data_IF_836713726199
#
_entry.id   IF_836713726199
#
_cell.length_a   1.000
_cell.length_b   1.000
_cell.length_c   1.000
_cell.angle_alpha   90.00
_cell.angle_beta   90.00
_cell.angle_gamma   90.00
#
_symmetry.space_group_name_H-M   'P 1'
#
loop_
_entity.id
_entity.type
_entity.pdbx_description
1 polymer ?
#
# COMPACT_ATOMS: atom_id res chain seq x y z
N UNK A 1 0.96 -39.19 -50.47
CA UNK A 1 0.67 -38.68 -52.01
C UNK A 1 1.59 -37.36 -52.32
N UNK A 2 2.60 -37.02 -52.28
CA UNK A 2 3.70 -36.32 -53.06
C UNK A 2 3.48 -34.96 -52.61
N UNK A 3 5.11 -34.91 -51.98
CA UNK A 3 5.79 -33.54 -52.04
C UNK A 3 6.01 -33.35 -53.80
N UNK A 4 6.75 -32.07 -54.26
CA UNK A 4 7.26 -31.40 -53.82
C UNK A 4 7.38 -29.86 -54.88
N UNK A 5 8.10 -28.92 -55.10
CA UNK A 5 8.77 -28.52 -55.55
C UNK A 5 9.37 -26.91 -55.37
N UNK A 6 10.62 -26.61 -55.38
CA UNK A 6 11.06 -25.36 -55.39
C UNK A 6 11.76 -25.30 -56.59
N UNK A 7 12.55 -24.36 -57.41
CA UNK A 7 13.56 -23.90 -57.26
C UNK A 7 13.31 -22.05 -57.65
N UNK A 8 14.69 -21.43 -56.99
CA UNK A 8 16.02 -20.46 -57.34
C UNK A 8 15.58 -19.36 -58.13
N UNK A 9 16.60 -18.50 -58.15
CA UNK A 9 16.88 -17.36 -59.50
C UNK A 9 17.59 -16.30 -58.37
N UNK A 10 19.01 -16.40 -58.33
CA UNK A 10 20.50 -15.55 -58.70
C UNK A 10 20.37 -14.18 -58.72
N UNK A 11 21.19 -13.78 -57.93
CA UNK A 11 22.09 -12.29 -57.96
C UNK A 11 22.91 -11.70 -59.48
N UNK A 12 23.16 -10.92 -59.57
CA UNK A 12 24.34 -10.37 -59.66
C UNK A 12 24.44 -8.80 -58.94
N UNK A 13 25.98 -8.43 -58.71
CA UNK A 13 27.09 -7.90 -58.54
C UNK A 13 27.42 -6.93 -59.06
N UNK A 14 27.96 -5.89 -59.08
CA UNK A 14 28.97 -4.89 -59.63
C UNK A 14 28.93 -3.53 -59.19
N UNK A 15 29.95 -2.61 -58.54
CA UNK A 15 31.12 -2.58 -58.59
C UNK A 15 31.38 -1.58 -57.88
N UNK A 16 32.60 -0.56 -57.10
CA UNK A 16 33.21 0.05 -57.26
C UNK A 16 34.16 0.53 -58.27
N UNK A 17 34.93 2.03 -58.35
CA UNK A 17 35.66 2.44 -57.65
C UNK A 17 35.83 3.93 -57.82
N UNK A 18 36.53 4.49 -57.31
CA UNK A 18 37.96 5.07 -56.91
C UNK A 18 38.03 6.46 -56.58
N UNK A 19 39.40 6.83 -55.59
CA UNK A 19 39.97 7.86 -55.77
C UNK A 19 40.13 8.99 -56.08
N UNK A 20 40.63 10.17 -55.11
CA UNK A 20 41.64 10.84 -55.40
C UNK A 20 42.05 11.85 -54.26
N UNK A 21 42.83 11.52 -52.83
CA UNK A 21 44.17 12.20 -52.72
C UNK A 21 44.11 13.84 -52.63
N UNK A 22 44.61 14.19 -51.49
CA UNK A 22 45.90 14.83 -51.43
C UNK A 22 45.71 15.98 -50.17
N UNK A 23 46.79 15.87 -49.13
CA UNK A 23 47.93 16.51 -48.72
C UNK A 23 47.28 17.99 -47.86
N UNK A 24 47.82 18.23 -47.15
CA UNK A 24 49.35 18.39 -46.13
C UNK A 24 49.23 18.69 -45.13
N UNK A 25 49.93 18.09 -43.97
CA UNK A 25 51.07 18.74 -43.19
C UNK A 25 50.38 19.20 -41.50
N UNK A 26 51.14 18.88 -40.74
CA UNK A 26 52.09 19.36 -39.69
C UNK A 26 51.55 19.20 -38.03
N UNK A 27 52.32 18.69 -37.29
CA UNK A 27 52.68 18.14 -36.05
C UNK A 27 52.03 19.57 -35.23
N UNK A 28 51.84 19.17 -34.02
CA UNK A 28 52.19 19.19 -32.50
C UNK A 28 52.11 18.05 -31.85
N UNK A 29 52.82 17.88 -30.59
CA UNK A 29 52.56 16.90 -29.64
C UNK A 29 52.05 17.85 -28.43
N UNK A 30 51.21 16.90 -27.93
CA UNK A 30 51.10 17.29 -26.25
C UNK A 30 50.54 15.83 -26.06
N UNK A 31 51.47 15.62 -25.31
CA UNK A 31 50.65 14.33 -23.42
C UNK A 31 49.87 14.59 -23.28
N UNK A 32 48.63 13.40 -23.31
CA UNK A 32 47.56 13.50 -23.03
C UNK A 32 47.80 12.05 -21.93
N UNK A 33 47.84 11.39 -20.62
CA UNK A 33 47.35 10.57 -19.95
C UNK A 33 45.97 10.10 -19.80
N UNK A 34 45.80 8.95 -19.77
CA UNK A 34 44.04 8.64 -19.64
C UNK A 34 43.83 9.02 -18.52
N UNK A 35 42.86 9.81 -18.22
CA UNK A 35 42.05 10.48 -17.09
C UNK A 35 41.21 8.83 -16.45
N UNK A 36 41.23 8.03 -15.09
CA UNK A 36 40.37 6.95 -14.98
C UNK A 36 38.87 7.32 -14.97
N UNK A 37 37.98 6.75 -15.71
CA UNK A 37 36.51 7.37 -15.19
C UNK A 37 36.37 7.13 -13.70
N UNK A 38 36.06 8.23 -12.51
CA UNK A 38 35.64 8.11 -11.53
C UNK A 38 33.89 7.97 -11.45
N UNK A 39 33.62 6.69 -11.42
CA UNK A 39 32.13 6.62 -10.82
C UNK A 39 31.68 7.39 -9.75
N UNK A 40 30.77 8.19 -10.49
CA UNK A 40 29.48 9.01 -9.61
C UNK A 40 29.20 8.22 -8.04
N UNK A 41 29.74 8.04 -6.86
CA UNK A 41 28.94 7.91 -6.26
C UNK A 41 27.38 8.37 -5.24
N UNK A 42 26.84 8.33 -6.22
CA UNK A 42 25.52 8.57 -6.17
C UNK A 42 25.34 9.03 -4.51
N UNK A 43 25.05 10.13 -4.28
CA UNK A 43 24.75 11.12 -3.00
C UNK A 43 23.57 11.87 -4.04
N UNK A 44 22.39 10.85 -4.44
CA UNK A 44 21.37 12.06 -4.86
C UNK A 44 21.27 13.02 -4.05
N UNK A 45 21.50 14.19 -3.96
CA UNK A 45 21.20 15.48 -3.18
C UNK A 45 19.27 15.89 -3.63
N UNK A 46 18.55 15.57 -3.06
CA UNK A 46 16.80 15.83 -3.53
C UNK A 46 18.12 18.08 -3.11
N UNK A 47 17.47 18.20 -4.12
CA UNK A 47 17.45 20.00 -4.64
C UNK A 47 16.48 20.11 -3.77
N UNK A 48 16.20 20.90 -2.78
CA UNK A 48 15.46 20.79 -2.21
C UNK A 48 15.17 22.48 -2.92
N UNK A 49 15.67 23.01 -4.16
CA UNK A 49 15.42 24.17 -4.57
C UNK A 49 14.32 25.44 -4.98
N UNK A 50 13.03 24.44 -4.68
CA UNK A 50 12.15 25.13 -5.07
C UNK A 50 10.80 25.45 -4.33
N UNK A 51 11.25 24.84 -2.54
CA UNK A 51 10.38 25.42 -1.13
C UNK A 51 10.59 26.49 -0.92
N UNK A 52 12.25 26.76 -1.24
CA UNK A 52 12.66 27.93 -0.15
C UNK A 52 12.49 29.30 -0.50
N UNK A 53 11.73 29.56 -1.41
CA UNK A 53 11.60 31.06 -2.57
C UNK A 53 9.69 31.15 -1.93
N UNK A 54 8.89 30.60 -1.63
CA UNK A 54 7.21 30.51 -1.15
C UNK A 54 7.29 31.10 0.35
N UNK A 55 8.95 30.95 1.32
CA UNK A 55 8.59 30.84 2.66
C UNK A 55 9.06 32.38 3.30
N UNK A 56 9.80 32.59 2.26
CA UNK A 56 9.94 34.32 2.55
C UNK A 56 8.80 35.41 2.21
N UNK A 57 7.94 34.89 1.53
CA UNK A 57 6.57 36.26 1.39
C UNK A 57 5.49 35.62 2.28
N UNK A 58 5.46 34.85 3.15
CA UNK A 58 4.81 35.09 4.36
C UNK A 58 5.33 35.54 5.60
N UNK A 59 4.92 36.58 6.20
CA UNK A 59 5.27 36.97 7.23
C UNK A 59 5.27 35.55 8.45
N UNK A 60 6.54 35.90 9.41
CA UNK A 60 7.21 34.61 9.67
C UNK A 60 5.53 34.61 11.09
N UNK A 61 4.97 35.22 11.33
CA UNK A 61 3.98 35.70 12.57
C UNK A 61 2.95 34.45 11.78
N UNK A 62 2.90 34.94 10.83
CA UNK A 62 1.51 33.83 9.98
C UNK A 62 1.72 32.41 9.23
N UNK A 63 3.12 32.03 9.60
CA UNK A 63 4.03 30.91 9.46
C UNK A 63 3.60 29.57 10.05
N UNK A 64 3.59 30.59 11.45
CA UNK A 64 4.11 29.82 13.07
C UNK A 64 2.87 29.32 13.18
N UNK A 65 2.02 30.36 13.17
CA UNK A 65 0.56 30.23 13.28
C UNK A 65 -0.54 29.31 12.49
N UNK A 66 0.14 29.02 11.33
CA UNK A 66 -0.29 27.82 10.63
C UNK A 66 0.16 26.77 10.61
N UNK A 67 1.78 26.59 10.61
CA UNK A 67 2.31 25.34 11.27
C UNK A 67 1.88 25.13 12.57
N UNK A 68 1.25 25.62 13.42
CA UNK A 68 0.94 25.22 14.81
C UNK A 68 -0.61 24.56 14.64
N UNK A 69 -1.84 25.30 13.89
CA UNK A 69 -2.97 24.98 13.42
C UNK A 69 -2.76 23.64 12.61
N UNK A 70 -1.77 23.19 11.54
CA UNK A 70 -2.32 22.20 11.16
C UNK A 70 -0.77 21.11 11.66
N UNK A 71 -0.84 21.20 12.70
CA UNK A 71 0.06 20.53 13.63
C UNK A 71 1.68 19.83 13.08
N UNK A 72 2.08 20.79 12.77
CA UNK A 72 3.51 20.81 11.72
C UNK A 72 4.62 20.14 12.82
N UNK A 73 4.56 20.38 13.92
CA UNK A 73 5.59 19.54 15.06
C UNK A 73 4.82 18.33 15.66
N UNK A 74 3.60 17.75 15.51
CA UNK A 74 2.68 17.14 15.95
C UNK A 74 2.02 15.81 15.36
N UNK A 75 2.90 15.47 13.73
CA UNK A 75 2.62 14.53 13.23
C UNK A 75 2.38 13.36 13.76
N UNK A 76 1.30 12.74 13.51
CA UNK A 76 1.07 11.58 13.54
C UNK A 76 0.29 11.14 15.28
N UNK A 77 0.42 12.39 15.81
CA UNK A 77 -0.21 12.62 17.36
C UNK A 77 -1.41 13.19 17.49
N UNK A 78 -2.27 12.91 18.78
CA UNK A 78 -3.67 13.53 19.44
C UNK A 78 -4.44 12.67 19.53
N UNK A 79 -5.88 13.13 19.09
CA UNK A 79 -7.05 12.14 19.35
C UNK A 79 -7.07 11.60 18.60
N UNK A 80 -7.23 12.07 16.77
CA UNK A 80 -7.36 10.75 15.94
C UNK A 80 -6.62 9.48 15.91
N UNK A 81 -5.42 9.61 16.78
CA UNK A 81 -4.29 8.77 16.32
C UNK A 81 -4.02 8.08 17.96
N UNK A 82 -5.03 8.20 18.76
CA UNK A 82 -4.82 7.83 19.87
C UNK A 82 -5.49 5.92 20.37
N UNK A 83 -6.00 5.71 19.40
CA UNK A 83 -6.53 4.58 19.10
C UNK A 83 -5.11 3.34 19.33
N UNK A 84 -4.23 3.89 18.17
CA UNK A 84 -2.32 3.22 18.20
C UNK A 84 -1.54 3.01 19.41
N UNK A 85 -1.70 4.32 20.53
CA UNK A 85 -1.01 4.16 21.50
C UNK A 85 -2.14 3.52 22.44
N UNK A 86 -3.07 3.66 22.64
CA UNK A 86 -4.22 3.09 23.63
C UNK A 86 -4.38 0.96 23.47
N UNK A 87 -4.51 0.73 22.39
CA UNK A 87 -4.15 -0.55 22.06
C UNK A 87 -3.40 -1.38 22.51
N UNK A 88 -3.78 -2.33 23.49
CA UNK A 88 -2.65 -3.39 23.58
C UNK A 88 -3.41 -4.65 23.83
N UNK A 89 -2.45 -5.76 23.21
CA UNK A 89 -2.60 -7.25 23.48
C UNK A 89 -2.89 -7.95 24.88
N UNK A 90 -2.51 -7.22 25.96
CA UNK A 90 -3.09 -7.46 26.91
C UNK A 90 -4.01 -7.01 27.82
N UNK A 91 -5.09 -6.54 26.77
CA UNK A 91 -6.37 -6.08 27.10
C UNK A 91 -7.38 -6.88 26.80
N UNK A 92 -8.15 -7.28 27.63
CA UNK A 92 -9.34 -8.34 27.20
C UNK A 92 -10.38 -7.69 27.01
N UNK A 93 -11.15 -8.52 26.31
CA UNK A 93 -12.69 -7.66 25.82
C UNK A 93 -12.87 -8.04 24.52
N UNK A 94 -14.39 -8.31 23.88
CA UNK A 94 -14.61 -8.12 22.74
C UNK A 94 -14.09 -6.45 22.06
N UNK A 95 -14.58 -5.57 22.58
CA UNK A 95 -14.25 -4.00 22.32
C UNK A 95 -12.77 -4.03 22.02
N UNK A 96 -11.88 -4.50 22.94
CA UNK A 96 -10.14 -4.49 22.58
C UNK A 96 -9.97 -5.60 20.99
N UNK A 97 -10.96 -6.76 20.59
CA UNK A 97 -10.87 -7.16 19.74
C UNK A 97 -11.61 -6.48 17.96
N UNK A 98 -12.15 -5.44 18.26
CA UNK A 98 -12.88 -4.65 17.46
C UNK A 98 -11.92 -3.59 17.59
N UNK A 99 -11.12 -2.93 18.39
CA UNK A 99 -10.09 -1.63 18.65
C UNK A 99 -8.54 -2.50 17.41
N UNK A 100 -8.60 -3.57 17.79
CA UNK A 100 -7.53 -4.05 16.51
C UNK A 100 -7.97 -4.16 15.44
N UNK A 101 -9.33 -5.00 14.88
CA UNK A 101 -9.60 -4.48 14.04
C UNK A 101 -9.80 -3.27 13.39
N UNK A 102 -9.57 -2.30 14.01
CA UNK A 102 -10.46 -0.89 13.31
C UNK A 102 -8.62 -0.78 13.01
N UNK A 103 -7.65 -0.59 13.39
CA UNK A 103 -6.18 -0.32 13.51
C UNK A 103 -5.93 -1.40 12.06
N UNK A 104 -6.74 -2.09 11.71
CA UNK A 104 -6.34 -2.91 9.94
C UNK A 104 -6.01 -2.00 9.21
N UNK A 105 -5.70 -2.69 8.07
CA UNK A 105 -4.73 -2.16 6.69
C UNK A 105 -6.04 -2.02 6.20
N UNK A 106 -7.09 -1.14 5.03
CA UNK A 106 -7.96 -0.70 4.03
C UNK A 106 -7.82 0.12 2.97
N UNK A 107 -8.56 0.08 1.95
CA UNK A 107 -7.86 1.30 1.08
C UNK A 107 -8.30 2.50 1.64
N UNK A 108 -7.42 3.37 0.96
CA UNK A 108 -7.37 4.80 1.58
C UNK A 108 -8.13 5.25 3.02
N UNK A 109 -7.43 4.42 3.60
CA UNK A 109 -7.85 4.53 5.05
C UNK A 109 -9.21 5.22 5.11
N UNK A 110 -10.31 4.14 4.29
CA UNK A 110 -11.55 4.74 4.13
C UNK A 110 -12.27 3.89 5.42
N UNK A 111 -12.03 3.07 6.17
CA UNK A 111 -12.51 2.13 7.58
C UNK A 111 -13.96 1.93 6.99
N UNK A 112 -13.82 1.19 6.41
CA UNK A 112 -15.48 0.52 5.42
C UNK A 112 -16.07 0.10 6.16
N UNK A 113 -16.33 0.28 7.51
CA UNK A 113 -17.11 -0.98 8.70
C UNK A 113 -18.05 -0.41 9.67
N UNK A 114 -18.70 -1.53 10.13
CA UNK A 114 -19.14 -0.99 11.63
C UNK A 114 -19.03 -2.89 12.23
N UNK A 115 -19.12 -2.88 13.41
CA UNK A 115 -19.19 -3.90 14.08
C UNK A 115 -20.49 -3.73 15.56
N UNK A 116 -21.24 -4.56 14.98
CA UNK A 116 -22.71 -5.27 16.22
C UNK A 116 -21.55 -5.86 17.10
N UNK A 117 -21.93 -5.43 18.76
CA UNK A 117 -20.96 -6.66 19.60
C UNK A 117 -21.84 -7.08 20.52
N UNK A 118 -21.81 -7.92 20.74
CA UNK A 118 -23.09 -8.85 21.27
C UNK A 118 -22.49 -10.26 22.68
N UNK A 119 -22.78 -9.56 23.66
CA UNK A 119 -22.04 -10.77 25.09
C UNK A 119 -21.34 -10.24 25.75
N UNK A 120 -20.67 -8.84 25.99
CA UNK A 120 -19.68 -8.20 26.51
C UNK A 120 -19.98 -8.36 27.98
N UNK A 121 -20.45 -9.17 28.75
CA UNK A 121 -21.23 -8.99 30.16
C UNK A 121 -20.19 -7.93 31.17
N UNK A 122 -19.16 -7.53 30.59
CA UNK A 122 -18.39 -6.70 31.90
C UNK A 122 -17.17 -8.20 32.75
N UNK A 123 -17.32 -8.84 32.83
CA UNK A 123 -15.81 -9.44 33.67
C UNK A 123 -14.96 -9.70 32.59
N UNK A 124 -13.93 -9.01 32.78
CA UNK A 124 -12.48 -8.95 31.86
C UNK A 124 -12.14 -10.66 31.85
N UNK A 125 -12.19 -11.65 32.30
CA UNK A 125 -11.99 -12.87 32.22
C UNK A 125 -12.32 -13.76 31.18
N UNK A 126 -14.38 -13.85 31.16
CA UNK A 126 -14.54 -14.16 30.17
C UNK A 126 -15.68 -13.62 29.52
N UNK A 127 -14.83 -12.91 28.23
CA UNK A 127 -15.41 -12.37 27.34
C UNK A 127 -15.36 -12.85 26.18
N UNK A 128 -16.66 -14.26 26.57
CA UNK A 128 -17.17 -14.98 24.82
C UNK A 128 -18.22 -13.73 24.49
N UNK A 129 -19.15 -14.26 23.61
CA UNK A 129 -19.53 -13.54 22.72
C UNK A 129 -19.50 -13.64 21.10
N UNK A 130 -19.97 -12.47 20.25
CA UNK A 130 -20.00 -12.53 18.98
C UNK A 130 -19.85 -11.00 18.77
N UNK A 131 -18.76 -10.91 17.53
CA UNK A 131 -18.86 -9.51 16.74
C UNK A 131 -19.50 -10.03 15.39
N UNK A 132 -20.69 -9.11 14.81
CA UNK A 132 -20.75 -8.77 13.82
C UNK A 132 -20.25 -7.51 12.67
N UNK A 133 -19.42 -8.02 11.75
CA UNK A 133 -18.66 -7.47 11.16
C UNK A 133 -19.34 -6.99 9.93
N UNK A 134 -19.79 -5.99 9.90
CA UNK A 134 -20.84 -4.92 8.91
C UNK A 134 -20.33 -4.20 8.02
N UNK A 135 -20.64 -3.92 6.63
CA UNK A 135 -19.75 -2.69 5.46
C UNK A 135 -21.06 -1.56 5.60
N UNK A 136 -19.84 -0.54 5.66
CA UNK A 136 -20.42 0.76 5.70
C UNK A 136 -20.77 1.14 4.68
N UNK A 137 -22.06 1.67 3.49
CA UNK A 137 -22.21 1.28 2.50
C UNK A 137 -21.67 2.77 1.78
N UNK A 138 -21.19 3.79 2.50
CA UNK A 138 -20.92 5.28 2.39
C UNK A 138 -19.45 5.38 2.08
N UNK A 139 -18.92 4.43 2.55
CA UNK A 139 -17.10 4.05 2.54
C UNK A 139 -17.05 3.90 1.26
N UNK A 140 -16.88 4.18 0.33
CA UNK A 140 -16.59 3.59 -0.84
C UNK A 140 -15.52 4.28 -1.67
N UNK A 141 -15.06 3.76 -2.57
CA UNK A 141 -14.22 4.46 -3.73
C UNK A 141 -14.53 3.76 -5.60
N UNK A 142 -15.62 4.04 -5.68
CA UNK A 142 -16.48 3.58 -7.39
C UNK A 142 -15.64 3.47 -8.61
N UNK A 143 -14.47 4.57 -8.00
CA UNK A 143 -14.05 4.80 -9.65
C UNK A 143 -12.20 3.47 -9.58
N UNK A 144 -11.76 3.89 -8.22
CA UNK A 144 -10.46 3.31 -7.86
C UNK A 144 -10.63 1.93 -7.37
N UNK A 145 -11.77 1.22 -6.65
CA UNK A 145 -12.20 0.31 -6.63
C UNK A 145 -13.67 -0.33 -6.93
N UNK A 146 -13.77 -0.23 -8.20
CA UNK A 146 -15.09 -0.41 -8.94
C UNK A 146 -15.88 -1.91 -8.79
N UNK A 147 -15.15 -2.87 -8.37
CA UNK A 147 -15.66 -4.04 -7.84
C UNK A 147 -15.67 -4.32 -6.61
N UNK A 148 -15.44 -3.34 -5.66
CA UNK A 148 -15.04 -3.51 -4.39
C UNK A 148 -14.07 -4.36 -3.58
N UNK A 149 -13.16 -4.64 -4.66
CA UNK A 149 -12.19 -6.21 -3.68
C UNK A 149 -11.16 -5.42 -3.19
N UNK A 150 -10.35 -4.27 -3.34
CA UNK A 150 -9.87 -3.53 -2.31
C UNK A 150 -10.77 -3.47 -0.30
N UNK A 151 -12.00 -3.43 -1.04
CA UNK A 151 -12.83 -2.61 0.51
C UNK A 151 -13.10 -3.86 0.88
N UNK A 152 -13.26 -5.20 0.18
CA UNK A 152 -13.38 -6.59 0.68
C UNK A 152 -12.17 -7.42 1.08
N UNK A 153 -10.80 -6.99 0.66
CA UNK A 153 -9.64 -7.35 1.31
C UNK A 153 -9.71 -6.67 2.47
N UNK A 154 -10.01 -5.64 2.33
CA UNK A 154 -9.78 -4.48 3.93
C UNK A 154 -10.91 -4.96 4.75
N UNK A 155 -12.04 -6.03 4.81
CA UNK A 155 -12.51 -6.40 5.98
C UNK A 155 -12.00 -7.98 5.91
N UNK A 156 -11.23 -8.69 5.07
CA UNK A 156 -10.23 -9.55 5.88
C UNK A 156 -9.23 -9.83 6.46
N UNK A 157 -7.85 -8.18 5.98
CA UNK A 157 -7.70 -7.44 7.38
C UNK A 157 -8.00 -7.10 8.75
N UNK A 158 -9.17 -6.66 8.89
CA UNK A 158 -9.93 -7.06 10.01
C UNK A 158 -10.07 -7.95 10.71
N UNK A 159 -10.86 -8.73 10.29
CA UNK A 159 -10.96 -10.23 10.52
C UNK A 159 -9.53 -10.70 10.88
N UNK A 160 -8.95 -10.29 10.32
CA UNK A 160 -7.29 -11.35 10.76
C UNK A 160 -6.67 -10.23 12.45
N UNK A 161 -6.99 -9.15 12.32
CA UNK A 161 -6.55 -8.22 13.43
C UNK A 161 -7.59 -8.47 14.54
N UNK A 162 -8.54 -8.99 14.29
CA UNK A 162 -9.22 -9.86 15.63
C UNK A 162 -8.70 -11.60 15.76
N UNK A 163 -8.70 -11.95 14.81
CA UNK A 163 -8.03 -13.51 15.00
C UNK A 163 -6.81 -13.18 15.93
N UNK A 164 -5.58 -12.13 15.37
CA UNK A 164 -4.76 -12.24 15.98
C UNK A 164 -4.91 -11.87 17.43
N UNK A 165 -5.72 -10.94 17.81
CA UNK A 165 -5.90 -10.40 19.35
C UNK A 165 -6.42 -11.50 20.28
N UNK A 166 -8.00 -12.11 19.63
CA UNK A 166 -7.87 -13.12 20.13
C UNK A 166 -6.87 -13.90 20.50
N UNK A 167 -6.59 -14.46 19.88
CA UNK A 167 -5.19 -15.54 20.26
C UNK A 167 -4.34 -15.03 21.22
N UNK A 168 -4.14 -13.62 21.20
CA UNK A 168 -2.77 -12.99 22.55
C UNK A 168 -3.83 -12.94 23.86
N UNK A 169 -5.13 -12.94 23.69
CA UNK A 169 -6.02 -13.14 25.55
C UNK A 169 -6.37 -15.17 25.31
N UNK A 170 -5.86 -15.56 24.62
CA UNK A 170 -5.75 -17.14 24.98
C UNK A 170 -7.36 -17.75 24.15
N UNK A 171 -7.87 -17.08 23.15
CA UNK A 171 -8.96 -16.86 22.46
C UNK A 171 -9.02 -17.41 20.96
N UNK A 172 -10.16 -17.69 20.30
CA UNK A 172 -10.02 -18.24 19.54
C UNK A 172 -11.29 -17.30 18.54
N UNK A 173 -11.05 -16.91 17.56
CA UNK A 173 -12.06 -16.14 16.64
C UNK A 173 -12.77 -17.32 15.43
N UNK A 174 -13.81 -17.84 15.83
CA UNK A 174 -14.62 -18.53 14.88
C UNK A 174 -15.36 -17.57 13.97
N UNK A 175 -15.27 -17.48 12.51
CA UNK A 175 -15.29 -16.54 11.38
C UNK A 175 -16.29 -17.44 10.79
N UNK A 176 -17.52 -17.16 10.50
CA UNK A 176 -19.00 -17.33 9.78
C UNK A 176 -18.69 -16.13 8.63
N UNK A 177 -18.08 -16.24 7.44
CA UNK A 177 -18.77 -15.50 6.37
C UNK A 177 -20.01 -15.53 5.69
N UNK A 178 -20.70 -14.44 5.92
CA UNK A 178 -22.05 -14.16 5.04
C UNK A 178 -23.05 -14.90 6.32
N UNK A 179 -23.25 -15.04 7.16
CA UNK A 179 -24.23 -15.96 7.91
C UNK A 179 -25.84 -15.00 6.71
N UNK A 180 -26.12 -14.25 6.55
CA UNK A 180 -27.39 -14.00 6.04
C UNK A 180 -27.47 -14.88 4.37
N UNK A 181 -26.19 -15.21 3.83
CA UNK A 181 -26.17 -15.68 2.69
C UNK A 181 -25.25 -14.53 1.88
N UNK A 182 -24.44 -14.51 0.68
CA UNK A 182 -23.26 -13.90 0.03
C UNK A 182 -24.22 -13.08 -0.83
N UNK A 183 -24.68 -12.35 -0.81
CA UNK A 183 -25.69 -11.44 -1.83
C UNK A 183 -24.84 -9.51 -2.19
N UNK A 184 -24.69 -8.70 -2.90
CA UNK A 184 -24.44 -8.15 -3.37
C UNK A 184 -24.84 -6.60 -2.29
N UNK A 185 -26.41 -6.95 -1.91
CA UNK A 185 -27.03 -6.45 -1.10
C UNK A 185 -27.05 -7.03 0.07
N UNK A 186 -25.96 -7.77 1.24
CA UNK A 186 -25.68 -7.81 2.78
C UNK A 186 -24.41 -7.12 3.02
N UNK A 187 -24.82 -6.01 3.80
CA UNK A 187 -23.81 -5.45 4.86
C UNK A 187 -23.33 -6.36 5.70
N UNK A 188 -24.01 -7.74 6.10
CA UNK A 188 -23.47 -8.33 6.60
C UNK A 188 -22.06 -9.36 6.42
N UNK A 189 -20.81 -8.73 6.76
CA UNK A 189 -19.74 -9.76 5.75
C UNK A 189 -19.41 -10.82 6.54
N UNK A 190 -19.19 -10.49 8.36
CA UNK A 190 -19.05 -12.01 8.88
C UNK A 190 -19.35 -11.83 10.29
N UNK A 191 -19.56 -13.04 10.80
CA UNK A 191 -20.38 -12.93 12.26
C UNK A 191 -18.66 -13.88 12.78
N UNK A 192 -18.79 -13.34 14.25
CA UNK A 192 -17.22 -13.66 14.43
C UNK A 192 -17.51 -14.45 15.92
N UNK A 193 -17.34 -15.56 16.24
CA UNK A 193 -17.86 -16.29 17.82
C UNK A 193 -16.59 -16.11 18.33
N UNK A 194 -16.51 -15.58 19.69
CA UNK A 194 -15.07 -15.68 20.41
C UNK A 194 -15.62 -16.72 21.73
N UNK A 195 -14.57 -17.82 21.66
CA UNK A 195 -14.30 -18.93 22.35
C UNK A 195 -13.17 -19.14 22.77
N UNK A 196 -12.89 -19.59 24.12
CA UNK A 196 -11.63 -19.75 24.86
C UNK A 196 -10.98 -21.01 24.11
N UNK A 197 -10.11 -21.01 24.30
CA UNK A 197 -8.54 -21.72 23.63
C UNK A 197 -7.64 -21.91 24.21
N UNK A 198 -6.36 -22.61 23.50
CA UNK A 198 -5.36 -22.76 24.45
C UNK A 198 -4.26 -21.67 24.74
N UNK A 199 -3.75 -21.20 25.36
CA UNK A 199 -2.53 -20.36 25.41
C UNK A 199 -1.97 -19.94 24.48
N UNK A 200 -1.88 -18.60 23.66
CA UNK A 200 -0.73 -18.06 22.66
C UNK A 200 0.40 -18.59 22.93
N UNK A 201 0.73 -18.58 21.53
CA UNK A 201 2.11 -19.02 21.39
C UNK A 201 3.02 -17.93 21.40
N UNK A 202 4.54 -18.06 21.08
CA UNK A 202 5.36 -16.75 21.14
C UNK A 202 4.90 -16.09 19.76
N UNK A 203 4.53 -16.81 18.75
CA UNK A 203 4.46 -15.94 17.23
C UNK A 203 3.30 -15.49 17.10
N UNK A 204 2.07 -15.77 17.89
CA UNK A 204 0.47 -15.17 17.87
C UNK A 204 1.17 -13.63 19.15
N UNK A 205 1.64 -13.74 20.13
CA UNK A 205 2.13 -12.74 20.99
C UNK A 205 3.06 -11.56 20.24
N UNK A 206 3.94 -12.10 19.22
CA UNK A 206 4.73 -11.09 18.19
C UNK A 206 4.19 -10.67 17.29
N UNK A 207 2.76 -11.45 16.62
CA UNK A 207 1.82 -10.76 15.62
C UNK A 207 1.18 -9.85 16.62
N UNK A 208 0.52 -9.96 17.34
CA UNK A 208 -0.34 -9.28 18.54
C UNK A 208 0.32 -7.79 18.92
N UNK A 209 1.44 -7.77 19.39
CA UNK A 209 2.47 -7.00 19.53
C UNK A 209 3.23 -6.31 18.49
N UNK A 210 3.02 -6.55 17.19
CA UNK A 210 2.82 -5.61 15.44
C UNK A 210 2.02 -4.67 15.66
N UNK A 211 0.64 -4.87 15.93
CA UNK A 211 -0.53 -4.19 15.49
C UNK A 211 -0.21 -3.17 15.95
N UNK A 212 -0.29 -2.19 17.12
CA UNK A 212 -0.03 -0.82 17.13
C UNK A 212 1.15 -0.18 16.68
N UNK A 213 2.13 -0.94 16.17
CA UNK A 213 3.66 -0.52 15.10
C UNK A 213 3.24 -0.25 13.83
N UNK A 214 2.53 -1.58 13.26
CA UNK A 214 1.67 -1.29 11.96
C UNK A 214 1.72 -0.40 11.12
N UNK A 215 1.77 0.54 10.45
CA UNK A 215 1.89 1.41 10.06
C UNK A 215 1.83 0.97 8.02
N UNK A 216 1.38 1.72 6.99
CA UNK A 216 2.00 1.89 5.52
C UNK A 216 3.24 2.97 5.92
N UNK A 217 4.50 1.95 5.09
CA UNK A 217 5.35 3.07 5.13
C UNK A 217 5.81 3.47 3.26
N UNK A 218 5.53 4.59 3.50
CA UNK A 218 5.43 5.68 1.98
C UNK A 218 7.01 6.09 1.77
N UNK A 219 8.04 6.26 2.81
CA UNK A 219 8.92 6.60 2.88
C UNK A 219 10.26 5.36 1.68
N UNK A 220 11.49 6.01 1.30
CA UNK A 220 12.36 5.79 1.02
C UNK A 220 12.93 4.53 1.45
N UNK A 221 13.32 3.14 0.66
CA UNK A 221 13.97 1.84 1.63
C UNK A 221 15.70 2.00 1.36
N UNK A 222 15.98 1.61 2.25
CA UNK A 222 17.37 0.99 1.89
C UNK A 222 18.07 0.70 0.63
N UNK A 223 19.38 0.42 0.01
CA UNK A 223 19.78 0.07 -0.63
C UNK A 223 19.86 -1.34 -1.06
N UNK A 224 19.35 -1.93 0.57
CA UNK A 224 19.39 -3.83 0.53
C UNK A 224 18.27 -4.49 0.38
N UNK A 225 17.76 -5.47 -0.04
CA UNK A 225 17.05 -6.30 -0.41
C UNK A 225 16.81 -6.84 0.85
N UNK A 226 15.55 -7.44 1.52
CA UNK A 226 15.38 -8.30 2.55
C UNK A 226 15.86 -9.68 1.93
N UNK A 227 16.56 -10.05 2.98
CA UNK A 227 16.80 -11.12 2.35
C UNK A 227 16.09 -13.18 2.41
N UNK A 228 15.99 -13.70 1.29
CA UNK A 228 15.18 -14.75 1.46
C UNK A 228 14.53 -15.33 2.87
N UNK A 229 15.35 -15.77 3.55
CA UNK A 229 14.58 -16.82 4.97
C UNK A 229 14.25 -15.82 5.27
N UNK A 230 14.02 -14.20 5.64
CA UNK A 230 13.05 -13.42 6.14
C UNK A 230 11.94 -13.40 5.24
N UNK A 231 11.92 -13.36 4.06
CA UNK A 231 10.67 -13.24 3.16
C UNK A 231 9.96 -14.45 3.62
N UNK A 232 10.52 -15.99 3.34
CA UNK A 232 9.78 -17.03 3.94
C UNK A 232 9.23 -17.32 5.09
N UNK A 233 9.99 -16.26 6.11
CA UNK A 233 9.28 -16.30 7.56
C UNK A 233 7.80 -15.40 7.17
N UNK A 234 7.91 -14.49 6.42
CA UNK A 234 6.98 -13.62 6.72
C UNK A 234 5.52 -14.63 6.32
N UNK A 235 5.41 -15.42 5.61
CA UNK A 235 4.54 -16.36 5.51
C UNK A 235 3.95 -17.41 6.31
N UNK A 236 5.18 -17.55 7.38
CA UNK A 236 4.95 -18.89 8.06
C UNK A 236 3.93 -18.56 9.18
N UNK A 237 2.89 -19.76 9.05
CA UNK A 237 1.73 -19.80 9.87
C UNK A 237 0.41 -18.80 9.26
N UNK A 238 0.74 -18.32 8.29
CA UNK A 238 -0.20 -17.41 7.16
C UNK A 238 -1.32 -18.35 7.16
N UNK A 239 -2.56 -17.40 6.68
CA UNK A 239 -4.15 -18.22 7.01
C UNK A 239 -4.22 -18.73 5.43
N UNK A 240 -5.11 -19.24 5.32
CA UNK A 240 -5.39 -20.32 4.26
C UNK A 240 -6.38 -19.94 3.37
N UNK A 241 -5.99 -20.01 1.66
CA UNK A 241 -6.88 -19.68 0.93
C UNK A 241 -6.35 -18.43 -0.19
N UNK A 242 -5.32 -18.13 0.39
CA UNK A 242 -4.37 -17.12 -1.10
C UNK A 242 -3.44 -17.75 -1.05
N UNK A 243 -2.20 -16.90 -1.32
CA UNK A 243 -0.88 -17.00 -1.78
C UNK A 243 0.02 -15.84 -1.93
N UNK A 244 1.00 -15.62 -1.49
CA UNK A 244 2.03 -14.88 -1.54
C UNK A 244 3.02 -15.19 -2.56
N UNK A 245 3.24 -14.43 -3.51
CA UNK A 245 4.02 -14.37 -4.52
C UNK A 245 5.07 -13.04 -4.29
N UNK A 246 5.97 -13.65 -4.32
CA UNK A 246 7.40 -12.54 -4.76
C UNK A 246 8.22 -12.40 -6.04
N UNK A 247 8.37 -11.26 -6.36
CA UNK A 247 9.21 -10.41 -7.30
C UNK A 247 10.25 -9.99 -6.67
N UNK A 248 10.92 -10.61 -6.91
CA UNK A 248 12.90 -10.33 -6.07
C UNK A 248 13.87 -10.35 -7.38
N UNK A 249 13.90 -10.66 -8.66
CA UNK A 249 14.53 -10.65 -10.02
C UNK A 249 14.76 -9.20 -9.96
N UNK A 250 15.54 -8.48 -10.47
CA UNK A 250 16.21 -6.50 -10.02
C UNK A 250 15.74 -6.72 -11.80
N UNK A 251 15.66 -7.53 -12.70
CA UNK A 251 15.08 -7.06 -13.88
C UNK A 251 13.02 -6.88 -13.78
N UNK A 252 13.00 -7.80 -13.14
CA UNK A 252 11.51 -7.66 -12.69
C UNK A 252 11.09 -7.10 -12.00
N UNK A 253 11.54 -6.73 -11.10
CA UNK A 253 11.48 -5.45 -9.46
C UNK A 253 11.48 -4.14 -11.18
N UNK A 254 12.52 -3.60 -11.74
CA UNK A 254 12.54 -2.14 -12.38
C UNK A 254 11.26 -2.08 -12.99
N UNK A 255 10.81 -3.73 -14.59
CA UNK A 255 9.83 -3.90 -15.04
C UNK A 255 8.28 -3.69 -14.44
N UNK A 256 8.30 -4.10 -13.27
CA UNK A 256 7.09 -3.98 -12.48
C UNK A 256 7.13 -2.57 -11.95
N UNK A 257 8.16 -1.94 -11.59
CA UNK A 257 8.38 -0.59 -10.99
C UNK A 257 7.60 0.51 -12.40
N UNK A 258 8.57 0.21 -13.60
CA UNK A 258 7.71 1.38 -14.86
C UNK A 258 6.02 0.74 -14.90
N UNK A 259 5.67 -0.34 -14.81
CA UNK A 259 4.39 -0.48 -14.91
C UNK A 259 3.48 0.53 -13.60
N UNK A 260 4.25 0.27 -12.27
CA UNK A 260 3.23 1.17 -11.07
C UNK A 260 3.47 2.92 -11.52
N UNK A 261 4.61 3.41 -12.47
CA UNK A 261 4.97 4.66 -12.46
C UNK A 261 3.57 4.64 -14.01
N UNK A 262 3.52 3.59 -15.00
CA UNK A 262 2.71 3.71 -15.80
C UNK A 262 1.43 3.98 -15.61
N UNK A 263 0.74 3.27 -14.44
CA UNK A 263 -0.44 3.08 -13.89
C UNK A 263 -0.95 4.31 -12.91
N UNK A 264 0.09 4.82 -12.08
CA UNK A 264 -0.27 6.26 -11.58
C UNK A 264 -0.52 7.51 -12.21
N UNK A 265 0.47 7.38 -13.35
CA UNK A 265 0.23 8.67 -14.29
C UNK A 265 -1.57 8.26 -15.24
N UNK A 266 -1.48 7.44 -15.51
CA UNK A 266 -3.06 6.65 -16.28
C UNK A 266 -4.07 7.23 -14.94
N UNK A 267 -4.00 6.81 -13.68
CA UNK A 267 -5.51 7.53 -12.29
C UNK A 267 -5.03 8.75 -12.41
N UNK A 268 -3.81 9.73 -12.18
CA UNK A 268 -3.66 11.24 -12.00
C UNK A 268 -4.41 11.64 -13.63
N UNK A 269 -4.30 10.96 -14.84
CA UNK A 269 -4.75 11.12 -15.97
C UNK A 269 -6.55 11.21 -16.29
N UNK A 270 -6.97 10.36 -15.48
CA UNK A 270 -8.69 10.30 -15.14
C UNK A 270 -9.16 10.73 -14.51
N UNK A 271 -8.87 12.05 -14.35
CA UNK A 271 -10.15 13.59 -13.66
C UNK A 271 -10.60 13.00 -12.95
N UNK A 272 -11.57 11.98 -13.23
CA UNK A 272 -12.42 11.19 -12.49
C UNK A 272 -12.44 10.32 -11.38
N UNK A 273 -11.14 9.69 -11.67
CA UNK A 273 -10.30 8.63 -11.05
C UNK A 273 -9.38 8.95 -10.01
N UNK A 274 -8.80 9.87 -10.19
CA UNK A 274 -8.21 10.77 -9.74
C UNK A 274 -8.51 11.69 -8.32
N UNK A 275 -10.20 12.30 -9.12
CA UNK A 275 -11.36 12.76 -7.93
C UNK A 275 -11.74 12.08 -6.60
N UNK A 276 -12.01 10.77 -7.44
CA UNK A 276 -12.39 9.92 -6.50
C UNK A 276 -11.09 9.55 -5.20
N UNK A 277 -10.10 9.34 -5.65
CA UNK A 277 -9.28 8.63 -4.45
C UNK A 277 -9.02 10.00 -3.60
N UNK A 278 -9.11 11.71 -4.46
CA UNK A 278 -8.57 13.09 -3.41
C UNK A 278 -9.74 12.92 -2.93
N UNK A 279 -10.87 13.24 -2.69
CA UNK A 279 -12.03 12.73 -1.93
C UNK A 279 -11.83 12.08 -0.64
N UNK A 280 -10.88 11.31 -0.29
CA UNK A 280 -10.38 10.55 1.15
C UNK A 280 -9.24 11.00 1.59
N UNK A 281 -8.27 12.32 0.77
CA UNK A 281 -7.33 12.88 0.98
C UNK A 281 -7.43 14.34 2.14
N UNK A 282 -7.15 14.46 3.32
CA UNK A 282 -7.64 15.43 4.85
C UNK A 282 -6.18 16.11 4.53
N UNK A 283 -6.50 17.08 4.20
CA UNK A 283 -5.31 18.05 3.95
C UNK A 283 -4.68 19.04 5.20
N UNK A 284 -5.93 18.86 5.74
CA UNK A 284 -5.29 20.31 7.29
C UNK A 284 -5.74 19.56 8.24
N UNK A 285 -5.72 19.84 9.70
CA UNK A 285 -5.85 19.23 10.95
C UNK A 285 -7.17 19.42 11.40
N UNK A 286 -7.97 20.25 10.94
CA UNK A 286 -9.50 20.02 10.67
C UNK A 286 -10.23 19.36 10.28
N UNK A 287 -9.39 18.89 8.99
CA UNK A 287 -10.49 17.59 8.49
C UNK A 287 -9.70 16.29 8.74
N UNK A 288 -9.14 16.08 9.43
CA UNK A 288 -8.03 15.31 10.54
C UNK A 288 -8.40 14.86 11.09
N UNK A 289 -9.40 16.06 12.30
CA UNK A 289 -9.41 15.97 13.79
C UNK A 289 -11.65 15.41 12.92
N UNK A 290 -11.70 16.40 12.41
CA UNK A 290 -13.32 15.87 12.01
C UNK A 290 -13.83 14.80 11.40
N UNK A 291 -13.05 14.03 10.41
CA UNK A 291 -13.31 12.77 9.93
C UNK A 291 -12.46 11.79 10.11
N UNK A 292 -11.36 11.65 10.96
CA UNK A 292 -10.55 10.64 11.35
C UNK A 292 -10.74 9.54 10.74
N UNK A 293 -10.22 9.51 9.24
CA UNK A 293 -10.27 8.68 8.01
C UNK A 293 -9.21 9.25 7.17
N UNK A 294 -9.35 8.03 6.01
CA UNK A 294 -8.67 9.19 4.53
C UNK A 294 -7.25 9.29 5.29
N UNK A 295 -6.04 10.10 3.66
CA UNK A 295 -4.50 10.16 3.70
C UNK A 295 -4.81 11.49 3.92
N UNK A 296 -3.39 11.24 4.90
CA UNK A 296 -3.04 12.95 5.39
C UNK A 296 -1.35 12.83 4.67
N UNK A 297 -0.78 14.21 4.89
CA UNK A 297 0.39 14.14 4.78
C UNK A 297 1.34 13.63 5.54
N UNK A 298 1.17 13.42 7.01
CA UNK A 298 1.57 12.54 8.22
C UNK A 298 1.89 11.45 7.44
N UNK A 299 1.37 10.62 6.67
CA UNK A 299 1.43 9.08 6.35
C UNK A 299 1.93 8.98 5.00
N UNK A 300 2.50 10.51 4.53
CA UNK A 300 3.20 9.98 3.03
C UNK A 300 4.48 9.94 2.89
N UNK A 301 5.14 9.84 3.99
CA UNK A 301 6.45 9.06 4.01
C UNK A 301 7.58 10.15 3.45
N UNK A 302 7.54 11.65 4.12
CA UNK A 302 7.68 12.65 4.02
C UNK A 302 9.27 12.73 5.06
N UNK A 303 10.30 13.61 5.24
CA UNK A 303 11.24 13.82 5.85
C UNK A 303 10.38 15.29 7.15
N UNK A 304 11.01 14.93 8.19
CA UNK A 304 10.36 15.56 9.06
C UNK A 304 10.56 16.97 8.45
N UNK A 305 11.46 17.56 7.84
CA UNK A 305 11.61 19.21 7.64
C UNK A 305 10.43 19.17 6.24
N UNK A 306 10.40 18.28 5.56
CA UNK A 306 9.68 18.59 4.17
C UNK A 306 8.31 18.57 4.60
N UNK A 307 7.72 17.30 5.79
CA UNK A 307 6.41 17.61 6.29
C UNK A 307 5.59 18.72 6.61
N UNK A 308 6.87 19.68 7.97
CA UNK A 308 6.86 20.45 8.49
C UNK A 308 6.17 22.04 7.22
N UNK A 309 7.38 21.61 6.40
CA UNK A 309 6.98 22.88 4.88
C UNK A 309 6.11 22.59 4.02
N UNK A 310 5.44 21.08 4.30
CA UNK A 310 3.96 21.12 3.33
C UNK A 310 3.15 20.96 4.29
N UNK A 311 2.77 21.56 5.87
CA UNK A 311 2.16 21.71 6.69
C UNK A 311 1.70 23.19 6.78
N UNK A 312 2.91 23.56 6.58
CA UNK A 312 2.99 25.52 6.74
C UNK A 312 2.52 26.06 5.45
N UNK A 313 2.16 25.47 3.97
CA UNK A 313 2.14 25.73 2.99
C UNK A 313 0.59 25.87 3.08
N UNK A 314 -0.17 26.81 1.65
CA UNK A 314 -1.59 26.39 1.85
C UNK A 314 -1.78 24.89 1.22
N UNK A 315 -3.31 24.31 1.40
CA UNK A 315 -3.60 23.14 1.02
C UNK A 315 -3.19 22.79 -0.43
N UNK A 316 -2.75 21.88 -0.82
CA UNK A 316 -2.21 21.52 -2.56
C UNK A 316 -3.84 21.21 -3.06
N UNK A 317 -3.92 21.75 -4.20
CA UNK A 317 -5.26 21.22 -5.46
C UNK A 317 -5.06 19.92 -5.69
N UNK A 318 -6.13 19.53 -6.29
CA UNK A 318 -6.03 18.13 -6.34
C UNK A 318 -5.00 17.58 -7.54
N UNK A 319 -4.66 18.24 -8.45
CA UNK A 319 -3.98 18.29 -9.54
C UNK A 319 -2.17 18.75 -8.98
N UNK A 320 -2.23 19.71 -7.87
CA UNK A 320 -0.73 19.19 -7.69
C UNK A 320 -0.29 18.04 -6.47
N UNK A 321 -1.54 17.63 -6.16
CA UNK A 321 -1.29 16.15 -5.41
C UNK A 321 -1.35 15.22 -5.99
N UNK A 322 -1.78 15.09 -7.56
CA UNK A 322 -1.13 13.75 -8.47
C UNK A 322 -0.15 14.14 -9.29
N UNK A 323 0.51 15.24 -9.15
CA UNK A 323 1.93 15.45 -9.63
C UNK A 323 2.83 15.20 -8.35
N UNK A 324 2.89 15.20 -7.48
CA UNK A 324 3.28 14.93 -6.38
C UNK A 324 3.38 13.27 -6.27
N UNK A 325 2.41 13.02 -5.80
CA UNK A 325 2.04 11.58 -6.26
C UNK A 325 2.30 10.30 -7.12
N UNK A 326 2.61 11.02 -8.83
CA UNK A 326 3.55 10.41 -10.34
C UNK A 326 5.04 10.25 -9.04
N UNK A 327 5.54 11.71 -9.28
CA UNK A 327 6.69 11.97 -8.85
C UNK A 327 7.00 11.34 -7.79
N UNK A 328 6.68 10.76 -6.56
CA UNK A 328 7.03 10.28 -5.42
C UNK A 328 6.88 8.82 -5.83
N UNK A 329 5.99 7.97 -6.85
CA UNK A 329 6.35 6.62 -7.02
C UNK A 329 7.13 6.61 -7.88
N UNK A 330 7.57 7.35 -8.94
CA UNK A 330 8.96 7.40 -9.77
C UNK A 330 10.18 7.06 -9.01
N UNK A 331 10.70 8.53 -8.32
CA UNK A 331 11.82 9.12 -7.46
C UNK A 331 11.78 8.22 -6.15
N UNK A 332 10.86 7.54 -5.37
CA UNK A 332 11.22 7.16 -4.03
C UNK A 332 10.10 5.45 -4.61
N UNK A 333 9.00 5.63 -4.64
CA UNK A 333 8.72 4.29 -4.35
C UNK A 333 9.25 3.08 -5.19
N UNK A 334 9.29 3.46 -6.57
CA UNK A 334 9.60 2.41 -7.64
C UNK A 334 11.32 2.61 -7.54
N UNK A 335 11.57 3.50 -7.48
CA UNK A 335 13.09 3.49 -7.38
C UNK A 335 14.20 3.12 -6.23
N UNK A 336 13.39 3.19 -4.96
CA UNK A 336 14.06 2.07 -3.87
C UNK A 336 13.62 0.89 -3.41
N UNK A 337 12.59 0.26 -4.51
CA UNK A 337 11.79 -0.96 -4.30
C UNK A 337 12.95 -1.99 -4.88
N UNK A 338 13.05 -3.02 -3.95
CA UNK A 338 14.15 -4.74 -4.34
C UNK A 338 13.35 -5.88 -3.70
N UNK A 339 11.98 -5.52 -3.59
CA UNK A 339 11.17 -6.54 -3.75
C UNK A 339 9.78 -6.01 -3.76
N UNK A 340 8.95 -6.61 -4.62
CA UNK A 340 7.55 -6.62 -4.25
C UNK A 340 6.38 -8.05 -3.86
N UNK A 341 5.68 -8.09 -3.51
CA UNK A 341 4.84 -9.20 -3.01
C UNK A 341 3.40 -9.10 -3.31
N UNK A 342 2.72 -9.97 -4.09
CA UNK A 342 1.64 -10.32 -4.86
C UNK A 342 0.71 -10.71 -3.82
N UNK A 343 -0.46 -10.74 -3.51
CA UNK A 343 -1.58 -11.64 -2.94
C UNK A 343 -2.30 -11.95 -4.16
N UNK A 344 -1.89 -13.68 -3.99
CA UNK A 344 -2.43 -14.15 -5.14
C UNK A 344 -3.57 -15.22 -4.85
N UNK A 345 -4.73 -14.96 -5.50
CA UNK A 345 -6.17 -15.36 -5.18
C UNK A 345 -6.25 -16.72 -6.19
N UNK A 346 -7.22 -17.51 -6.65
CA UNK A 346 -7.47 -18.38 -7.92
C UNK A 346 -8.67 -17.50 -8.39
N UNK A 347 -9.76 -16.92 -7.94
CA UNK A 347 -10.46 -15.59 -7.91
C UNK A 347 -10.76 -14.54 -7.55
N UNK A 348 -10.12 -13.17 -8.36
CA UNK A 348 -10.82 -12.02 -7.52
C UNK A 348 -12.05 -11.80 -7.55
N UNK A 349 -12.97 -12.46 -8.43
CA UNK A 349 -14.44 -12.07 -8.58
C UNK A 349 -14.66 -12.96 -7.42
N UNK A 350 -14.19 -14.01 -7.05
CA UNK A 350 -14.75 -14.84 -5.55
C UNK A 350 -15.07 -13.87 -4.18
N UNK A 351 -16.04 -13.68 -3.63
CA UNK A 351 -16.04 -12.95 -2.76
C UNK A 351 -15.07 -13.32 -1.23
N UNK A 352 -15.24 -14.54 -1.14
CA UNK A 352 -14.43 -15.35 -0.18
C UNK A 352 -12.47 -15.20 -0.41
N UNK A 353 -12.59 -15.52 -1.85
CA UNK A 353 -11.14 -15.26 -2.12
C UNK A 353 -10.64 -13.48 -1.67
N UNK A 354 -11.13 -12.46 -1.75
CA UNK A 354 -10.94 -11.48 -1.60
C UNK A 354 -10.63 -11.00 0.47
N UNK A 355 -11.82 -11.92 0.62
CA UNK A 355 -11.41 -11.61 2.44
C UNK A 355 -10.06 -12.56 2.71
N UNK A 356 -9.87 -13.99 1.81
CA UNK A 356 -8.79 -14.85 2.44
C UNK A 356 -7.57 -14.18 2.04
N UNK A 357 -7.66 -13.12 0.80
CA UNK A 357 -6.26 -12.28 0.44
C UNK A 357 -6.11 -11.44 1.49
N UNK A 358 -7.25 -10.88 1.57
CA UNK A 358 -7.16 -9.61 3.11
C UNK A 358 -6.48 -10.09 4.47
N UNK A 359 -6.63 -11.22 4.33
CA UNK A 359 -6.33 -12.08 5.63
C UNK A 359 -5.05 -12.15 5.37
N UNK A 360 -4.87 -12.48 4.63
CA UNK A 360 -3.08 -13.14 4.32
C UNK A 360 -2.31 -11.55 3.95
N UNK A 361 -2.72 -10.34 3.07
CA UNK A 361 -2.32 -9.01 3.48
C UNK A 361 -1.88 -8.43 5.08
N UNK A 362 -2.74 -8.63 5.80
CA UNK A 362 -2.94 -8.23 7.20
C UNK A 362 -1.69 -9.18 7.92
N UNK A 363 -1.36 -10.48 7.67
CA UNK A 363 -0.98 -11.85 8.45
C UNK A 363 0.60 -10.86 7.82
N UNK A 364 0.99 -10.31 6.81
CA UNK A 364 2.78 -10.35 6.00
C UNK A 364 2.68 -9.02 6.47
N UNK A 365 1.88 -8.01 6.63
CA UNK A 365 2.06 -6.68 6.76
C UNK A 365 2.40 -6.59 8.69
N UNK A 366 1.74 -7.41 9.35
CA UNK A 366 2.07 -7.36 11.19
C UNK A 366 3.41 -8.85 11.12
N UNK A 367 4.04 -9.64 10.34
CA UNK A 367 5.06 -10.31 10.27
C UNK A 367 6.42 -9.09 9.67
N UNK A 368 6.06 -8.55 8.63
CA UNK A 368 6.91 -7.30 7.97
C UNK A 368 7.39 -6.85 9.29
N UNK A 369 5.99 -5.79 9.95
CA UNK A 369 6.60 -5.08 11.39
C UNK A 369 7.23 -6.03 12.26
N UNK A 370 6.64 -6.54 12.71
CA UNK A 370 7.65 -7.82 13.84
C UNK A 370 9.02 -7.89 13.78
N UNK A 371 9.38 -7.73 12.53
CA UNK A 371 10.83 -8.14 12.16
C UNK A 371 11.49 -7.17 11.69
N UNK A 372 10.78 -5.96 11.34
CA UNK A 372 11.42 -4.43 11.65
C UNK A 372 11.81 -3.99 9.90
N UNK A 373 10.58 -4.93 9.31
CA UNK A 373 10.49 -4.73 8.06
C UNK A 373 9.04 -3.61 7.82
N UNK A 374 9.42 -2.33 6.60
CA UNK A 374 8.46 -1.73 6.30
C UNK A 374 7.22 -2.48 5.05
N UNK A 375 6.15 -2.01 4.69
CA UNK A 375 5.35 -2.41 3.91
C UNK A 375 4.49 -0.96 3.12
N UNK A 376 4.76 -0.90 1.69
CA UNK A 376 3.99 -0.14 1.31
C UNK A 376 2.69 -0.52 0.11
N UNK A 377 1.28 -0.67 0.06
CA UNK A 377 0.46 -1.16 -0.69
C UNK A 377 0.42 -0.25 -1.67
N UNK A 378 0.70 -1.18 -3.13
CA UNK A 378 0.29 -0.28 -4.36
C UNK A 378 -0.34 -1.18 -5.33
N UNK A 379 -1.64 -0.80 -5.70
CA UNK A 379 -2.62 -1.59 -6.60
C UNK A 379 -2.68 -0.51 -7.59
N UNK A 380 -2.30 0.48 -7.69
CA UNK A 380 -2.07 1.44 -8.98
C UNK A 380 -2.30 0.47 -10.04
N UNK A 381 -1.99 -0.54 -10.33
CA UNK A 381 -1.47 -1.33 -11.89
C UNK A 381 -3.13 -2.37 -11.74
N UNK A 382 -3.74 -2.79 -10.17
CA UNK A 382 -4.59 -3.29 -10.47
C UNK A 382 -5.82 -2.99 -10.56
N UNK A 383 -6.03 -1.63 -10.01
CA UNK A 383 -6.99 -0.39 -9.69
C UNK A 383 -7.22 0.17 -11.68
N UNK A 384 -5.90 0.83 -12.18
CA UNK A 384 -5.89 0.56 -13.79
C UNK A 384 -6.71 -0.18 -14.29
N UNK A 385 -6.05 -2.01 -14.18
CA UNK A 385 -6.68 -2.98 -15.08
C UNK A 385 -8.23 -3.00 -14.81
N UNK A 386 -8.64 -2.93 -13.16
CA UNK A 386 -9.96 -3.00 -13.03
C UNK A 386 -10.90 -1.41 -13.73
N UNK A 387 -9.83 -0.33 -14.14
CA UNK A 387 -11.11 0.60 -14.29
C UNK A 387 -11.24 0.87 -16.11
N UNK A 388 -10.06 -0.01 -16.99
CA UNK A 388 -9.83 0.29 -17.78
C UNK A 388 -10.69 -0.89 -18.43
N UNK A 389 -11.05 -2.12 -17.72
CA UNK A 389 -12.21 -3.37 -17.56
C UNK A 389 -13.59 -2.68 -18.01
N UNK A 390 -13.68 -2.11 -16.50
CA UNK A 390 -15.24 -1.18 -16.55
C UNK A 390 -15.60 -0.33 -17.78
N UNK A 391 -14.45 0.26 -18.51
CA UNK A 391 -14.77 1.35 -19.52
C UNK A 391 -14.46 0.06 -21.06
N UNK A 392 -14.46 -1.07 -20.77
CA UNK A 392 -13.88 -1.86 -22.36
C UNK A 392 -12.53 -1.20 -23.31
N UNK A 393 -11.72 -0.82 -22.36
CA UNK A 393 -10.76 -0.37 -22.94
C UNK A 393 -9.34 -1.40 -22.95
N UNK A 394 -8.12 -1.52 -23.73
CA UNK A 394 -7.80 -2.52 -24.34
C UNK A 394 -7.02 -3.08 -23.19
N UNK A 395 -6.99 -3.89 -22.62
CA UNK A 395 -6.39 -4.87 -21.76
C UNK A 395 -4.52 -4.79 -22.05
N UNK A 396 -3.87 -4.08 -22.18
CA UNK A 396 -2.88 -3.88 -22.29
C UNK A 396 -1.61 -3.94 -21.04
N UNK A 397 -2.31 -3.51 -20.27
CA UNK A 397 -1.35 -3.53 -18.78
C UNK A 397 -1.59 -4.85 -18.15
N UNK A 398 -2.56 -5.31 -18.56
CA UNK A 398 -3.22 -6.83 -17.44
C UNK A 398 -2.20 -7.72 -18.46
N UNK A 399 -2.11 -7.50 -19.59
CA UNK A 399 -1.40 -8.67 -20.48
C UNK A 399 0.91 -8.44 -20.13
N UNK A 400 0.93 -6.95 -19.67
CA UNK A 400 2.20 -6.46 -19.82
C UNK A 400 2.57 -7.28 -17.93
N UNK A 401 1.51 -7.06 -17.25
CA UNK A 401 1.26 -7.33 -15.92
C UNK A 401 1.97 -8.44 -15.96
N UNK A 402 1.41 -9.93 -15.87
CA UNK A 402 1.18 -11.30 -16.57
C UNK A 402 2.49 -11.73 -16.73
N UNK A 403 3.00 -11.08 -17.94
CA UNK A 403 4.14 -11.60 -18.69
C UNK A 403 5.08 -10.86 -17.81
N UNK A 404 5.13 -10.46 -17.05
CA UNK A 404 6.31 -9.80 -15.81
C UNK A 404 6.19 -10.97 -14.33
N UNK A 405 4.87 -10.95 -13.83
CA UNK A 405 4.67 -11.98 -13.13
C UNK A 405 4.53 -12.80 -12.77
N UNK A 406 4.16 -13.30 -14.25
CA UNK A 406 3.75 -14.74 -13.82
C UNK A 406 2.14 -14.85 -13.45
N UNK A 407 1.14 -14.11 -13.09
CA UNK A 407 0.21 -13.73 -12.51
C UNK A 407 -0.88 -13.20 -13.32
N UNK A 408 -2.24 -13.93 -13.83
CA UNK A 408 -3.36 -13.01 -14.51
C UNK A 408 -4.03 -12.23 -13.49
N UNK A 409 -4.00 -10.94 -14.09
CA UNK A 409 -4.92 -10.31 -13.43
C UNK A 409 -6.05 -10.65 -12.32
N UNK A 410 -7.10 -11.68 -12.99
CA UNK A 410 -8.12 -12.12 -12.38
C UNK A 410 -7.40 -13.28 -11.05
N UNK A 411 -6.10 -13.29 -11.19
CA UNK A 411 -5.32 -13.86 -10.21
C UNK A 411 -4.85 -12.88 -9.12
N UNK A 412 -4.75 -11.67 -9.12
CA UNK A 412 -4.02 -10.30 -9.04
C UNK A 412 -4.54 -9.92 -7.92
N UNK A 413 -4.84 -9.87 -6.75
CA UNK A 413 -6.03 -9.18 -5.85
C UNK A 413 -5.33 -7.85 -5.15
N UNK A 414 -4.01 -7.83 -4.80
CA UNK A 414 -3.17 -6.68 -4.59
C UNK A 414 -1.57 -6.96 -4.29
N UNK A 415 -1.14 -5.86 -3.86
CA UNK A 415 0.25 -5.74 -4.44
C UNK A 415 1.00 -5.10 -3.31
N UNK A 416 2.17 -5.29 -2.93
CA UNK A 416 2.74 -4.15 -2.26
C UNK A 416 4.20 -4.52 -2.52
N UNK A 417 4.99 -3.12 -1.40
CA UNK A 417 6.40 -3.19 -1.67
C UNK A 417 6.97 -3.60 -0.36
N UNK A 418 8.30 -4.10 0.04
CA UNK A 418 8.61 -4.20 0.74
C UNK A 418 10.33 -3.94 1.36
N UNK A 419 10.61 -3.49 2.58
CA UNK A 419 12.07 -3.11 2.50
C UNK A 419 12.52 -2.77 4.01
N UNK A 420 13.82 -2.68 3.61
CA UNK A 420 14.08 -1.96 5.15
C UNK A 420 14.08 -0.36 5.13
N UNK A 421 13.07 -0.02 5.49
CA UNK A 421 13.08 1.61 6.03
C UNK A 421 14.53 2.46 6.52
N UNK A 422 13.76 3.42 5.85
CA UNK A 422 15.28 4.94 6.17
C UNK A 422 14.80 5.05 7.45
N UNK A 423 13.42 5.15 8.02
CA UNK A 423 12.71 6.19 8.98
C UNK A 423 11.69 5.33 9.42
N UNK A 424 10.95 5.49 10.66
CA UNK A 424 9.81 4.82 11.22
C UNK A 424 8.59 5.23 10.30
N UNK A 425 7.21 4.56 10.04
CA UNK A 425 6.58 5.31 9.37
C UNK A 425 5.23 5.57 10.47
N UNK A 426 4.68 7.10 10.12
CA UNK A 426 3.75 7.43 11.41
C UNK A 426 2.29 6.76 10.49
N UNK A 427 1.36 6.83 11.97
CA UNK A 427 0.15 6.21 12.05
C UNK A 427 -0.72 7.22 11.06
N UNK A 428 -1.59 6.28 10.15
CA UNK A 428 -3.13 7.27 9.99
C UNK A 428 -4.12 7.17 11.36
N UNK A 429 -5.02 8.37 10.71
CA UNK A 429 -6.13 8.45 11.85
C UNK A 429 -6.66 7.52 11.60
N UNK A 430 -7.68 7.46 12.93
CA UNK A 430 -8.60 6.39 13.16
C UNK A 430 -10.36 6.55 13.93
N UNK A 431 -11.13 6.11 13.46
CA UNK A 431 -12.23 6.88 13.47
C UNK A 431 -12.47 6.12 15.19
N UNK A 432 -13.45 6.69 16.03
CA UNK A 432 -13.42 6.65 17.83
C UNK A 432 -13.99 4.76 17.45
N UNK A 433 -13.45 4.17 18.88
CA UNK A 433 -14.18 2.88 18.53
C UNK A 433 -15.92 2.85 18.84
N UNK A 434 -16.50 4.16 19.47
CA UNK A 434 -17.98 4.38 19.61
C UNK A 434 -18.23 4.61 18.27
N UNK A 435 -17.94 5.51 17.57
CA UNK A 435 -18.50 5.70 16.14
C UNK A 435 -18.34 4.31 15.37
N UNK A 436 -17.70 3.22 15.66
CA UNK A 436 -17.63 2.00 14.67
C UNK A 436 -18.38 0.94 15.39
N UNK A 437 -18.36 0.89 16.80
CA UNK A 437 -18.86 -0.16 17.61
C UNK A 437 -20.68 0.06 17.77
N UNK A 438 -21.04 -0.55 17.57
CA UNK A 438 -23.08 -0.47 17.72
C UNK A 438 -23.07 -1.84 18.98
N UNK A 439 -23.55 -1.26 19.83
CA UNK A 439 -23.85 -2.52 20.95
C UNK A 439 -25.53 -2.94 20.69
N UNK A 440 -26.14 -3.86 20.57
CA UNK A 440 -27.23 -4.94 20.39
C UNK A 440 -27.74 -4.62 21.07
N UNK A 441 -28.94 -3.29 20.98
CA UNK A 441 -29.88 -3.44 21.81
C UNK A 441 -30.37 -1.57 21.81
N UNK A 442 -29.70 -0.65 20.89
CA UNK A 442 -29.69 0.65 21.06
C UNK A 442 -30.54 1.24 19.25
#
# INVERSE_FOLDING_TARGET
>A
MTTPISPSGTIPDGSEPDRTDSTDSASESSNHRPRGRRHPSGRTAFKAASISCAILAAGAAGVGTRGAANGAWNAGEGAPYELWRQWSAGTSGLRNLVAAATLAANPHNIQPWFFDVNGDSGSAEDSTGSIDLRADPDRVTPLCDPDGRERAAGFGCALYAIEVAARAQGKRAEIEPWPDGASERSDHIARIRVVNDAPPTSREQELATAIPRRHTYRGPFTASAPEQAVLDSLTKAAPDGAQLVWVTEASAVARVGDLYVEATQAIADDTRMSADSFAWFRNDRSQIDAHRDGLTLDCQGLSSTMLVAAKILPAQSREASDDFWVKSTREVHTATARTYGIIRVDDVDNPRNRLDGGRLLQHVHLAATAVGLGLHHMNQVTERIARDAAQDRPDRLSQRWAAITGIPAPQSLLAFRVGHPERAARPSPRRYLDDVVRDAGQ
#
